data_IF_949441936455
#
_entry.id   IF_949441936455
#
_cell.length_a   1.000
_cell.length_b   1.000
_cell.length_c   1.000
_cell.angle_alpha   90.00
_cell.angle_beta   90.00
_cell.angle_gamma   90.00
#
_symmetry.space_group_name_H-M   'P 1'
#
loop_
_entity.id
_entity.type
_entity.pdbx_description
1 polymer ?
#
# COMPACT_ATOMS: atom_id res chain seq x y z
N UNK A 1 -55.57 -18.36 20.72
CA UNK A 1 -54.70 -18.02 20.12
C UNK A 1 -53.04 -18.49 20.65
N UNK A 2 -52.45 -19.40 19.79
CA UNK A 2 -51.78 -20.39 20.38
C UNK A 2 -50.18 -20.04 20.48
N UNK A 3 -49.54 -20.07 21.48
CA UNK A 3 -48.52 -19.83 22.34
C UNK A 3 -47.14 -20.21 21.62
N UNK A 4 -47.27 -19.87 20.01
CA UNK A 4 -46.34 -21.29 19.42
C UNK A 4 -45.57 -20.19 18.58
N UNK A 5 -45.14 -18.63 19.16
CA UNK A 5 -44.61 -17.72 18.27
C UNK A 5 -43.38 -17.29 19.13
N UNK A 6 -43.04 -17.87 20.11
CA UNK A 6 -41.80 -17.05 20.47
C UNK A 6 -40.29 -17.62 19.98
N UNK A 7 -39.61 -17.07 19.47
CA UNK A 7 -38.75 -17.31 18.56
C UNK A 7 -37.70 -18.50 19.35
N UNK A 8 -37.53 -19.57 19.42
CA UNK A 8 -36.17 -20.43 19.86
C UNK A 8 -35.30 -20.14 20.11
N UNK A 9 -34.40 -18.37 21.05
CA UNK A 9 -33.85 -18.38 20.89
C UNK A 9 -32.07 -18.59 21.34
N UNK A 10 -32.60 -19.80 21.93
CA UNK A 10 -31.57 -20.74 21.96
C UNK A 10 -31.02 -21.31 21.39
N UNK A 11 -32.24 -22.10 20.55
CA UNK A 11 -31.48 -23.12 19.24
C UNK A 11 -31.21 -21.82 18.11
N UNK A 12 -31.45 -20.79 18.01
CA UNK A 12 -30.43 -19.81 17.31
C UNK A 12 -29.07 -18.98 17.78
N UNK A 13 -28.89 -18.92 19.29
CA UNK A 13 -27.66 -18.68 19.52
C UNK A 13 -26.81 -19.98 19.66
N UNK A 14 -26.96 -20.85 19.74
CA UNK A 14 -26.39 -22.49 19.78
C UNK A 14 -26.08 -22.61 18.00
N UNK A 15 -26.70 -22.21 16.96
CA UNK A 15 -26.24 -22.55 15.83
C UNK A 15 -25.40 -21.44 15.46
N UNK A 16 -25.14 -20.20 15.53
CA UNK A 16 -24.52 -18.88 15.80
C UNK A 16 -23.03 -19.24 16.09
N UNK A 17 -23.37 -19.80 17.36
CA UNK A 17 -21.31 -20.45 17.90
C UNK A 17 -21.47 -20.89 17.05
N UNK A 18 -21.95 -22.18 16.45
CA UNK A 18 -21.41 -23.49 15.50
C UNK A 18 -21.00 -22.59 14.50
N UNK A 19 -21.22 -21.71 13.91
CA UNK A 19 -20.96 -20.83 12.56
C UNK A 19 -19.75 -20.21 12.81
N UNK A 20 -19.98 -19.86 14.11
CA UNK A 20 -18.74 -18.74 14.64
C UNK A 20 -17.09 -19.75 14.38
N UNK A 21 -17.87 -20.65 14.90
CA UNK A 21 -16.25 -21.93 15.44
C UNK A 21 -16.00 -22.97 13.91
N UNK A 22 -17.12 -22.72 13.16
CA UNK A 22 -16.30 -23.55 11.60
C UNK A 22 -15.84 -22.17 10.76
N UNK A 23 -15.81 -21.16 10.91
CA UNK A 23 -15.31 -19.97 10.33
C UNK A 23 -13.85 -19.38 10.74
N UNK A 24 -14.00 -19.73 12.42
CA UNK A 24 -12.47 -19.46 12.75
C UNK A 24 -11.50 -20.73 12.43
N UNK A 25 -12.16 -21.87 12.38
CA UNK A 25 -11.10 -22.82 12.08
C UNK A 25 -11.07 -22.78 10.07
N UNK A 26 -11.66 -22.91 9.97
CA UNK A 26 -11.81 -22.21 8.19
C UNK A 26 -10.63 -21.21 8.05
N UNK A 27 -10.45 -20.24 8.70
CA UNK A 27 -9.39 -19.22 8.99
C UNK A 27 -8.21 -19.33 9.31
N UNK A 28 -8.30 -20.23 10.54
CA UNK A 28 -6.94 -21.45 10.67
C UNK A 28 -6.26 -21.89 9.27
N UNK A 29 -7.14 -22.76 9.10
CA UNK A 29 -6.93 -23.59 7.73
C UNK A 29 -6.52 -22.63 6.45
N UNK A 30 -7.01 -21.24 6.01
CA UNK A 30 -6.40 -20.50 5.14
C UNK A 30 -5.19 -19.80 5.23
N UNK A 31 -5.08 -19.49 7.27
CA UNK A 31 -3.51 -18.74 7.36
C UNK A 31 -3.01 -20.22 7.06
N UNK A 32 -2.81 -21.00 7.54
CA UNK A 32 -1.79 -22.31 7.10
C UNK A 32 -1.21 -22.87 5.50
N UNK A 33 -2.35 -22.49 4.77
CA UNK A 33 -2.38 -22.81 3.43
C UNK A 33 -1.60 -21.76 2.54
N UNK A 34 -1.83 -20.79 2.91
CA UNK A 34 -1.09 -19.13 2.66
C UNK A 34 0.55 -19.28 3.26
N UNK A 35 0.39 -19.60 4.55
CA UNK A 35 1.75 -20.14 4.69
C UNK A 35 2.69 -20.84 3.66
N UNK A 36 1.92 -22.40 3.50
CA UNK A 36 3.03 -23.02 2.68
C UNK A 36 3.11 -22.37 1.13
N UNK A 37 2.04 -21.45 0.67
CA UNK A 37 1.57 -20.85 -0.45
C UNK A 37 3.03 -19.67 -0.93
N UNK A 38 3.11 -18.90 0.70
CA UNK A 38 4.37 -18.22 0.26
C UNK A 38 5.64 -18.62 0.33
N UNK A 39 5.84 -20.09 1.35
CA UNK A 39 7.40 -20.44 1.51
C UNK A 39 7.44 -21.08 0.11
N UNK A 40 6.87 -22.02 -0.65
CA UNK A 40 6.50 -22.11 -2.26
C UNK A 40 7.01 -21.07 -3.05
N UNK A 41 6.32 -19.99 -2.99
CA UNK A 41 6.95 -18.78 -3.66
C UNK A 41 8.30 -17.98 -3.85
N UNK A 42 8.36 -18.46 -2.57
CA UNK A 42 9.78 -18.06 -1.72
C UNK A 42 11.07 -18.61 -2.64
N UNK A 43 10.89 -19.99 -2.79
CA UNK A 43 11.87 -21.03 -3.42
C UNK A 43 11.55 -21.15 -5.13
N UNK A 44 10.58 -20.77 -5.02
CA UNK A 44 10.28 -20.76 -6.71
C UNK A 44 11.05 -19.41 -7.13
N UNK A 45 10.79 -18.64 -6.18
CA UNK A 45 11.02 -17.08 -6.67
C UNK A 45 13.51 -17.27 -6.64
N UNK A 46 13.54 -18.24 -5.67
CA UNK A 46 14.69 -18.21 -5.40
C UNK A 46 15.30 -19.14 -6.60
N UNK A 47 14.98 -19.89 -6.96
CA UNK A 47 14.97 -20.63 -8.54
C UNK A 47 14.80 -19.81 -10.04
N UNK A 48 14.16 -18.99 -10.08
CA UNK A 48 13.83 -18.52 -10.92
C UNK A 48 14.94 -17.18 -11.39
N UNK A 49 14.76 -16.27 -10.05
CA UNK A 49 15.82 -15.35 -9.82
C UNK A 49 16.67 -15.03 -8.68
N UNK A 50 17.64 -16.00 -8.98
CA UNK A 50 18.52 -16.46 -8.34
C UNK A 50 19.40 -14.85 -7.74
N UNK A 51 19.47 -14.51 -8.72
CA UNK A 51 19.73 -12.87 -8.82
C UNK A 51 18.95 -11.67 -8.55
N UNK A 52 18.03 -11.93 -8.82
CA UNK A 52 16.58 -10.99 -8.92
C UNK A 52 16.72 -10.15 -7.39
N UNK A 53 16.26 -8.69 -7.89
CA UNK A 53 16.12 -7.76 -6.41
C UNK A 53 14.92 -8.60 -6.47
N UNK A 54 14.40 -9.09 -4.90
CA UNK A 54 13.75 -9.46 -4.10
C UNK A 54 12.91 -8.12 -3.54
N UNK A 55 11.63 -8.37 -4.14
CA UNK A 55 10.82 -7.51 -2.61
C UNK A 55 10.06 -8.20 -1.89
N UNK A 56 11.07 -8.09 -0.95
CA UNK A 56 10.78 -8.97 0.52
C UNK A 56 10.16 -7.81 1.64
N UNK A 57 8.63 -8.23 1.80
CA UNK A 57 8.13 -6.81 3.10
C UNK A 57 8.71 -6.97 4.00
N UNK A 58 8.88 -5.87 4.52
CA UNK A 58 9.73 -5.63 6.01
C UNK A 58 8.92 -6.62 7.15
N UNK A 59 9.77 -7.48 8.05
CA UNK A 59 8.92 -8.01 9.07
C UNK A 59 8.04 -6.88 10.28
N UNK A 60 6.82 -7.19 10.46
CA UNK A 60 5.73 -5.91 11.56
C UNK A 60 5.82 -4.95 10.28
N UNK A 61 6.19 -4.53 9.12
CA UNK A 61 5.68 -3.26 8.25
C UNK A 61 4.06 -3.46 8.27
N UNK A 62 3.46 -1.97 8.61
CA UNK A 62 2.15 -2.05 8.73
C UNK A 62 1.48 -2.17 7.44
N UNK A 63 0.44 -2.20 7.07
CA UNK A 63 -0.40 -2.19 6.15
C UNK A 63 -0.10 -0.62 5.20
N UNK A 64 0.57 -0.96 3.71
CA UNK A 64 0.18 0.09 2.33
C UNK A 64 -1.02 0.08 1.55
N UNK A 65 -1.68 1.26 1.15
CA UNK A 65 -1.48 2.40 0.92
C UNK A 65 -2.30 3.30 3.07
N UNK A 66 -1.18 4.06 3.37
CA UNK A 66 -2.09 4.34 4.38
C UNK A 66 -2.91 5.32 4.23
N UNK A 67 -4.11 5.24 5.10
CA UNK A 67 -5.12 6.18 5.13
C UNK A 67 -5.80 6.97 6.17
N UNK A 68 -5.10 7.03 7.22
CA UNK A 68 -5.46 7.81 8.16
C UNK A 68 -3.69 8.61 8.73
N UNK A 69 -4.16 9.38 9.50
CA UNK A 69 -2.66 10.03 10.51
C UNK A 69 -2.47 9.08 11.02
N UNK A 70 -3.07 8.41 12.10
CA UNK A 70 -3.33 7.37 13.10
C UNK A 70 -2.28 6.26 12.41
N UNK A 71 -2.53 5.77 11.37
CA UNK A 71 -1.30 4.77 10.42
C UNK A 71 -0.11 5.07 9.74
N UNK A 72 -0.40 6.57 9.47
CA UNK A 72 0.86 7.61 9.42
C UNK A 72 1.77 7.56 10.37
N UNK A 73 1.34 7.68 11.87
CA UNK A 73 2.19 7.81 12.80
C UNK A 73 2.71 6.62 13.10
N UNK A 74 1.81 5.41 12.84
CA UNK A 74 2.68 4.20 13.73
C UNK A 74 3.74 3.51 12.70
N UNK A 75 3.38 4.26 11.31
CA UNK A 75 4.19 3.85 10.46
C UNK A 75 5.71 4.93 10.22
N UNK A 76 5.53 6.03 10.80
CA UNK A 76 7.00 6.89 11.14
C UNK A 76 7.93 6.18 12.27
N UNK A 77 6.78 5.77 13.40
CA UNK A 77 7.37 5.18 14.81
C UNK A 77 8.10 3.80 14.44
N UNK A 78 7.72 2.97 13.33
CA UNK A 78 8.20 1.62 12.52
C UNK A 78 9.66 1.96 12.04
N UNK A 79 9.49 3.38 10.57
CA UNK A 79 10.72 3.36 10.27
C UNK A 79 11.86 4.64 11.03
N UNK A 80 11.94 5.02 12.46
CA UNK A 80 12.45 5.29 13.26
C UNK A 80 13.74 3.94 13.42
N UNK A 81 13.59 3.26 13.34
CA UNK A 81 14.54 2.18 13.25
C UNK A 81 15.29 1.91 12.21
N UNK A 82 16.67 2.10 12.19
CA UNK A 82 17.29 2.52 10.48
C UNK A 82 16.95 0.70 10.31
N UNK A 83 17.36 -0.76 10.83
CA UNK A 83 16.88 -1.97 10.09
C UNK A 83 15.65 -1.66 9.16
N UNK A 84 14.29 -1.59 9.47
CA UNK A 84 13.23 -1.31 9.45
C UNK A 84 12.97 -0.13 8.18
N UNK A 85 13.67 0.98 8.36
CA UNK A 85 13.86 2.16 7.30
C UNK A 85 14.73 1.16 5.98
N UNK A 86 16.20 0.72 6.07
CA UNK A 86 17.02 0.12 5.03
C UNK A 86 15.78 -0.90 4.31
N UNK A 87 15.37 -2.26 4.43
CA UNK A 87 14.14 -2.60 4.65
C UNK A 87 13.35 -2.38 3.71
N UNK A 88 12.67 -0.96 3.89
CA UNK A 88 11.74 -0.35 3.45
C UNK A 88 12.28 0.56 1.77
N UNK A 89 13.55 0.98 1.93
CA UNK A 89 13.96 1.61 1.25
C UNK A 89 14.25 0.18 -0.12
N UNK A 90 14.64 -0.91 0.04
CA UNK A 90 14.95 -1.45 -0.43
C UNK A 90 13.57 -2.31 -1.43
N UNK A 91 12.38 -2.34 -0.16
CA UNK A 91 11.24 -3.11 -0.62
C UNK A 91 10.56 -2.31 -1.58
N UNK A 92 10.52 -1.08 -1.61
CA UNK A 92 9.87 -0.06 -2.23
C UNK A 92 10.27 0.68 -3.47
N UNK A 93 11.97 0.43 -3.59
CA UNK A 93 12.60 0.24 -4.65
C UNK A 93 12.96 -0.45 -5.85
N UNK A 94 11.76 -1.80 -5.42
CA UNK A 94 11.71 -2.79 -6.66
C UNK A 94 10.54 -2.53 -7.20
N UNK A 95 9.82 -1.16 -7.17
CA UNK A 95 8.52 -0.85 -7.52
C UNK A 95 8.51 -0.07 -8.97
N UNK A 96 10.25 0.28 -8.57
CA UNK A 96 10.76 1.36 -9.73
C UNK A 96 10.94 1.09 -11.30
N UNK A 97 10.37 2.07 -12.64
CA UNK A 97 10.51 1.49 -13.31
C UNK A 97 11.72 3.11 -14.08
N UNK A 98 11.86 2.75 -15.30
CA UNK A 98 12.92 3.76 -16.02
C UNK A 98 12.49 5.02 -16.44
N UNK A 99 11.49 5.88 -15.91
CA UNK A 99 10.45 6.68 -15.97
C UNK A 99 10.88 7.37 -14.08
N UNK A 100 11.32 8.29 -13.95
CA UNK A 100 11.40 9.07 -12.89
C UNK A 100 10.31 9.25 -12.53
N UNK A 101 9.58 10.25 -12.82
CA UNK A 101 8.22 10.70 -13.07
C UNK A 101 7.03 9.87 -13.17
N UNK A 102 6.99 8.81 -13.70
CA UNK A 102 6.28 7.85 -13.56
C UNK A 102 6.31 6.92 -12.12
N UNK A 103 7.93 6.57 -11.98
CA UNK A 103 8.08 5.86 -10.91
C UNK A 103 7.70 6.83 -9.07
N UNK A 104 7.76 8.31 -9.40
CA UNK A 104 6.90 8.69 -8.25
C UNK A 104 5.77 8.42 -7.90
N UNK A 105 5.21 8.73 -9.46
CA UNK A 105 3.44 8.51 -9.07
C UNK A 105 2.95 7.37 -8.30
N UNK A 106 3.94 6.06 -9.16
CA UNK A 106 3.24 4.71 -8.60
C UNK A 106 3.66 4.44 -7.12
N UNK A 107 5.09 5.05 -6.30
CA UNK A 107 5.49 4.55 -5.15
C UNK A 107 4.42 5.88 -4.30
N UNK A 108 3.93 6.65 -4.76
CA UNK A 108 3.63 7.94 -3.53
C UNK A 108 1.53 6.72 -3.38
N UNK A 109 1.30 6.69 -5.34
CA UNK A 109 0.04 5.85 -4.95
C UNK A 109 -0.03 4.47 -4.16
N UNK A 110 1.56 3.81 -3.86
CA UNK A 110 1.38 2.55 -3.53
C UNK A 110 1.31 2.92 -1.68
N UNK A 111 2.15 3.87 -1.40
CA UNK A 111 2.39 4.43 0.13
C UNK A 111 0.90 5.43 0.71
N UNK A 112 0.14 6.10 -0.21
CA UNK A 112 -0.70 7.05 0.10
C UNK A 112 -1.99 7.04 -0.33
N UNK A 113 -3.11 6.97 0.26
CA UNK A 113 -4.20 7.03 -0.10
C UNK A 113 -4.49 8.36 -0.29
N UNK A 114 -5.25 8.91 -1.54
CA UNK A 114 -6.01 10.18 -1.71
C UNK A 114 -6.27 10.75 -0.62
N UNK A 115 -7.00 10.46 0.46
CA UNK A 115 -7.54 10.96 2.17
C UNK A 115 -6.27 11.15 2.55
N UNK A 116 -5.28 10.69 2.80
CA UNK A 116 -4.34 10.82 3.84
C UNK A 116 -3.72 11.76 3.09
N UNK A 117 -3.29 11.58 2.00
CA UNK A 117 -2.60 12.27 0.89
C UNK A 117 -2.80 14.23 0.81
N UNK A 118 -4.09 14.09 0.73
CA UNK A 118 -4.90 15.37 0.92
C UNK A 118 -4.28 16.60 2.19
N UNK A 119 -3.98 15.84 3.02
CA UNK A 119 -3.41 16.40 4.21
C UNK A 119 -1.77 16.86 4.37
N UNK A 120 -1.19 16.47 3.49
CA UNK A 120 0.57 16.77 2.84
C UNK A 120 0.11 17.55 1.90
N UNK A 121 1.73 18.46 1.87
CA UNK A 121 2.10 18.98 0.54
C UNK A 121 3.98 18.52 0.69
N UNK A 122 4.29 18.22 -0.75
CA UNK A 122 5.90 17.77 -0.69
C UNK A 122 6.45 18.74 0.53
N UNK A 123 6.55 19.97 0.11
CA UNK A 123 7.51 21.12 1.04
C UNK A 123 6.79 21.58 2.81
N UNK A 124 5.68 21.07 2.89
CA UNK A 124 4.51 22.09 3.96
C UNK A 124 4.47 23.20 2.97
N UNK A 125 3.15 23.86 3.53
CA UNK A 125 2.60 24.92 3.53
C UNK A 125 1.69 24.67 4.22
N UNK A 126 1.33 26.23 4.38
CA UNK A 126 0.71 27.08 5.54
C UNK A 126 -1.13 26.14 6.12
N UNK A 127 -0.71 24.84 7.06
CA UNK A 127 -2.06 24.31 7.22
C UNK A 127 -1.95 22.72 6.64
N UNK A 128 -0.84 22.47 6.53
CA UNK A 128 -0.56 21.00 5.92
C UNK A 128 0.89 20.53 6.08
N UNK A 129 1.05 19.17 6.53
CA UNK A 129 2.29 18.66 6.67
C UNK A 129 2.65 18.38 5.56
N UNK A 130 4.39 18.56 5.84
CA UNK A 130 5.39 18.47 5.28
C UNK A 130 5.75 16.73 4.70
N UNK A 131 6.01 16.36 3.39
CA UNK A 131 6.38 15.25 3.17
C UNK A 131 7.35 14.62 3.07
N UNK A 132 8.17 15.92 2.67
CA UNK A 132 9.38 15.94 2.45
C UNK A 132 10.43 15.56 3.87
N UNK A 133 9.67 16.05 4.74
CA UNK A 133 10.40 16.15 6.50
C UNK A 133 9.95 14.84 7.02
N UNK A 134 9.83 14.11 6.41
CA UNK A 134 9.17 12.73 7.36
C UNK A 134 10.50 11.48 6.95
N UNK A 135 10.12 10.44 7.99
CA UNK A 135 10.96 9.49 7.77
C UNK A 135 10.49 8.31 6.44
N UNK A 136 9.24 8.50 6.35
CA UNK A 136 8.52 8.25 5.34
C UNK A 136 8.88 9.05 3.76
N UNK A 137 8.63 10.09 4.03
CA UNK A 137 9.48 11.40 2.66
C UNK A 137 10.73 10.65 2.38
N UNK A 138 11.99 10.82 3.45
CA UNK A 138 13.46 10.29 2.99
C UNK A 138 13.67 8.70 2.50
N UNK A 139 12.29 7.72 2.85
CA UNK A 139 12.87 6.71 2.41
C UNK A 139 12.36 6.62 0.92
N UNK A 140 11.35 7.17 0.57
CA UNK A 140 10.88 7.95 -0.71
C UNK A 140 11.78 8.06 -2.23
N UNK A 141 12.73 9.29 -1.28
CA UNK A 141 13.66 9.71 -1.82
C UNK A 141 14.72 8.88 -1.84
N UNK A 142 15.12 8.15 -0.52
CA UNK A 142 16.23 7.01 -0.73
C UNK A 142 15.75 6.01 -1.71
N UNK A 143 14.56 5.56 -2.11
CA UNK A 143 14.55 4.62 -2.70
C UNK A 143 14.72 5.10 -4.43
N UNK A 144 13.99 6.42 -4.64
CA UNK A 144 14.43 6.95 -5.95
C UNK A 144 15.84 7.09 -6.08
N UNK A 145 17.07 7.44 -5.33
CA UNK A 145 18.47 7.78 -5.39
C UNK A 145 19.10 6.41 -5.83
N UNK A 146 18.32 4.65 -5.68
CA UNK A 146 19.03 4.41 -6.41
C UNK A 146 19.01 3.61 -7.25
N UNK A 147 18.37 4.17 -7.99
CA UNK A 147 17.81 3.95 -9.76
C UNK A 147 18.02 5.47 -10.19
N UNK A 148 18.24 7.00 -9.67
CA UNK A 148 17.80 7.82 -10.17
C UNK A 148 19.37 8.56 -10.38
N UNK A 149 20.08 9.16 -10.95
CA UNK A 149 21.31 9.67 -10.33
C UNK A 149 21.72 11.18 -10.67
N UNK A 150 20.43 11.75 -10.92
CA UNK A 150 20.35 13.28 -10.54
C UNK A 150 19.79 13.45 -9.33
N UNK A 151 19.17 15.17 -9.24
CA UNK A 151 18.86 15.93 -8.14
C UNK A 151 17.41 15.75 -7.43
N UNK A 152 16.82 14.45 -8.19
CA UNK A 152 15.51 14.35 -8.33
C UNK A 152 14.67 15.60 -8.41
N UNK A 153 14.80 16.11 -9.33
CA UNK A 153 14.06 17.65 -9.74
C UNK A 153 12.35 16.98 -10.23
N UNK A 154 13.02 16.19 -11.32
CA UNK A 154 11.69 15.64 -11.88
C UNK A 154 10.63 14.85 -10.43
N UNK A 155 11.02 13.98 -9.97
CA UNK A 155 10.58 13.27 -8.98
C UNK A 155 10.11 14.33 -7.76
N UNK A 156 10.67 15.35 -7.31
CA UNK A 156 10.21 16.57 -6.66
C UNK A 156 9.19 17.22 -7.28
N UNK A 157 8.98 17.47 -8.47
CA UNK A 157 8.14 18.23 -9.09
C UNK A 157 6.66 17.43 -9.74
N UNK A 158 7.10 16.23 -10.04
CA UNK A 158 6.02 14.60 -9.86
C UNK A 158 5.32 14.91 -8.61
N UNK A 159 5.93 14.62 -7.24
CA UNK A 159 5.32 14.30 -6.20
C UNK A 159 4.32 15.95 -5.66
N UNK A 160 5.03 16.80 -5.91
CA UNK A 160 4.64 18.13 -5.65
C UNK A 160 3.15 18.24 -6.38
N UNK A 161 2.88 17.80 -7.52
CA UNK A 161 2.05 17.98 -8.11
C UNK A 161 0.93 16.93 -8.23
N UNK A 162 1.38 15.67 -7.67
CA UNK A 162 0.79 14.87 -6.77
C UNK A 162 -0.30 15.25 -5.41
N UNK A 163 0.64 15.32 -4.80
CA UNK A 163 -0.16 15.80 -3.35
C UNK A 163 -1.76 16.97 -3.80
N UNK A 164 -0.64 18.03 -4.59
CA UNK A 164 -1.82 18.82 -4.66
C UNK A 164 -3.10 18.28 -5.08
N UNK A 165 -3.17 17.56 -6.73
CA UNK A 165 -3.90 17.47 -6.66
C UNK A 165 -5.10 15.94 -6.27
N UNK A 166 -4.52 15.51 -5.17
CA UNK A 166 -4.95 14.24 -4.25
C UNK A 166 -6.33 14.98 -4.26
N UNK A 167 -7.19 16.00 -3.90
CA UNK A 167 -8.19 16.38 -3.07
C UNK A 167 -8.97 15.67 -4.55
N UNK A 168 -8.67 15.84 -5.53
CA UNK A 168 -9.74 15.76 -7.02
C UNK A 168 -9.21 14.76 -7.75
N UNK A 169 -8.03 13.78 -6.90
CA UNK A 169 -7.91 12.62 -7.75
C UNK A 169 -8.90 11.64 -7.61
N UNK A 170 -9.33 11.06 -9.08
CA UNK A 170 -10.84 9.98 -9.00
C UNK A 170 -9.74 8.66 -8.19
N UNK A 171 -10.66 7.98 -7.01
CA UNK A 171 -10.41 6.96 -6.68
C UNK A 171 -10.01 5.70 -7.92
N UNK A 172 -8.79 5.22 -7.50
CA UNK A 172 -8.50 4.30 -9.01
C UNK A 172 -9.20 3.17 -8.79
N UNK A 173 -10.50 3.04 -9.29
CA UNK A 173 -11.41 1.65 -9.42
C UNK A 173 -10.12 0.93 -9.72
N UNK A 174 -9.99 -0.24 -9.20
CA UNK A 174 -9.27 -1.20 -10.06
C UNK A 174 -8.89 -1.97 -10.77
N UNK A 175 -9.23 -1.36 -12.50
CA UNK A 175 -9.35 -1.61 -13.25
C UNK A 175 -8.38 -1.08 -14.87
N UNK A 176 -7.15 -1.16 -14.97
CA UNK A 176 -6.19 -0.98 -16.05
C UNK A 176 -7.07 0.15 -16.45
N UNK A 177 -6.68 0.99 -17.03
CA UNK A 177 -6.87 2.30 -17.51
C UNK A 177 -6.15 1.95 -19.36
N UNK A 178 -7.02 1.41 -19.72
CA UNK A 178 -6.76 0.86 -21.34
C UNK A 178 -7.36 2.58 -22.04
N UNK A 179 -6.52 3.08 -22.01
CA UNK A 179 -6.01 4.25 -22.89
C UNK A 179 -6.60 3.99 -24.30
N UNK A 180 -7.71 3.64 -24.50
CA UNK A 180 -8.49 3.97 -25.99
C UNK A 180 -8.09 5.36 -26.82
N UNK A 181 -6.76 5.18 -27.66
CA UNK A 181 -6.55 6.17 -28.69
C UNK A 181 -7.43 6.70 -29.35
N UNK A 182 -8.13 7.43 -29.64
CA UNK A 182 -9.50 8.25 -30.12
C UNK A 182 -8.63 9.44 -30.69
N UNK A 183 -7.98 8.79 -31.62
CA UNK A 183 -7.71 10.32 -32.83
C UNK A 183 -8.47 9.79 -33.89
N UNK A 184 -9.88 10.60 -32.92
CA UNK A 184 -10.90 11.19 -33.95
C UNK A 184 -11.06 12.47 -34.94
N UNK A 185 -10.34 12.01 -36.23
CA UNK A 185 -10.72 12.80 -37.40
C UNK A 185 -11.01 14.71 -37.35
N UNK A 186 -9.89 15.51 -37.85
CA UNK A 186 -10.39 16.93 -38.29
C UNK A 186 -11.08 16.49 -39.60
N UNK A 187 -11.90 17.50 -39.82
CA UNK A 187 -13.23 17.32 -41.29
C UNK A 187 -11.86 18.18 -42.16
#
# INVERSE_FOLDING_TARGET
>A
MSDDERPNFRGRLSKLESKQQQTFILCKEMSAKLDLFLMNQGKFNRTLLPHGKKINKPPNMPSIPLSSIQEFRDFEDFLSNNENFSAMVFYISGYLCKDEEKSTRKLLAKLLSNELASQFTYHGATGNHSFKDTHLGEVFESALLTSFKNDLSDAKDAAGKWFRNAPWRKPSDGASDKRASNKGLQR
#
